data_IF_384255952091
#
_entry.id   IF_384255952091
#
_cell.length_a   1.000
_cell.length_b   1.000
_cell.length_c   1.000
_cell.angle_alpha   90.00
_cell.angle_beta   90.00
_cell.angle_gamma   90.00
#
_symmetry.space_group_name_H-M   'P 1'
#
loop_
_entity.id
_entity.type
_entity.pdbx_description
1 polymer ?
#
# COMPACT_ATOMS: atom_id res chain seq x y z
N UNK A 1 8.26 -11.95 -15.92
CA UNK A 1 8.98 -10.87 -14.97
C UNK A 1 8.10 -9.89 -14.34
N UNK A 2 8.05 -10.02 -13.11
CA UNK A 2 6.87 -9.34 -12.18
C UNK A 2 8.08 -8.04 -11.70
N UNK A 3 7.93 -6.34 -12.26
CA UNK A 3 9.11 -6.04 -11.42
C UNK A 3 7.59 -4.75 -11.02
N UNK A 4 8.12 -4.89 -10.21
CA UNK A 4 6.92 -3.72 -8.99
C UNK A 4 7.60 -3.30 -7.90
N UNK A 5 7.39 -1.73 -8.09
CA UNK A 5 7.99 -0.80 -6.34
C UNK A 5 6.68 -0.09 -6.31
N UNK A 6 6.89 0.01 -5.18
CA UNK A 6 5.90 0.87 -4.41
C UNK A 6 6.49 1.96 -3.53
N UNK A 7 6.11 2.73 -2.99
CA UNK A 7 6.81 3.99 -2.60
C UNK A 7 5.43 4.86 -2.10
N UNK A 8 5.45 4.83 -0.47
CA UNK A 8 4.20 5.51 0.52
C UNK A 8 5.05 7.03 1.14
N UNK A 9 4.32 7.94 0.98
CA UNK A 9 4.31 8.75 2.25
C UNK A 9 2.90 9.08 3.25
N UNK A 10 3.17 9.01 4.42
CA UNK A 10 1.84 8.82 5.87
C UNK A 10 2.58 9.97 6.46
N UNK A 11 1.30 10.51 6.83
CA UNK A 11 1.29 11.49 7.73
C UNK A 11 0.62 10.77 8.78
N UNK A 12 1.27 10.74 9.77
CA UNK A 12 0.33 10.06 11.20
C UNK A 12 0.50 10.73 12.16
N UNK A 13 -0.69 10.62 13.42
CA UNK A 13 -0.88 11.48 14.30
C UNK A 13 -1.58 10.49 15.74
N UNK A 14 -0.44 10.61 16.60
CA UNK A 14 -1.14 9.61 17.83
C UNK A 14 -2.08 10.59 18.58
N UNK A 15 -3.02 9.84 18.67
CA UNK A 15 -4.06 9.98 19.99
C UNK A 15 -4.67 9.11 20.92
N UNK A 16 -4.01 8.88 21.81
CA UNK A 16 -4.30 7.71 22.86
C UNK A 16 -3.92 6.34 22.52
N UNK A 17 -4.89 5.53 22.16
CA UNK A 17 -4.75 4.42 21.73
C UNK A 17 -4.76 4.67 20.22
N UNK A 18 -5.00 5.04 19.63
CA UNK A 18 -5.75 5.73 18.11
C UNK A 18 -4.42 6.58 17.35
N UNK A 19 -4.01 5.63 16.42
CA UNK A 19 -3.34 6.54 15.43
C UNK A 19 -3.39 6.52 14.22
N UNK A 20 -4.24 7.70 13.77
CA UNK A 20 -4.84 7.93 12.48
C UNK A 20 -3.52 8.00 11.41
N UNK A 21 -4.06 8.05 10.24
CA UNK A 21 -2.34 8.23 9.48
C UNK A 21 -3.60 8.51 7.92
N UNK A 22 -3.00 9.40 7.37
CA UNK A 22 -3.47 9.46 6.06
C UNK A 22 -2.08 9.65 5.01
N UNK A 23 -2.09 9.62 3.73
CA UNK A 23 -1.12 9.45 2.76
C UNK A 23 -1.46 9.63 1.07
N UNK A 24 -0.18 9.56 0.21
CA UNK A 24 -0.34 9.11 -0.65
C UNK A 24 0.46 7.96 -1.07
N UNK A 25 0.42 6.66 -1.60
CA UNK A 25 0.97 5.87 -2.28
C UNK A 25 1.08 6.12 -4.04
N UNK A 26 2.37 5.83 -4.52
CA UNK A 26 3.28 5.98 -5.47
C UNK A 26 3.40 4.68 -6.02
N UNK A 27 2.77 3.51 -6.67
CA UNK A 27 2.98 2.27 -6.99
C UNK A 27 2.57 2.19 -8.67
N UNK A 28 4.03 0.79 -9.08
CA UNK A 28 3.89 0.85 -10.81
C UNK A 28 4.31 -0.93 -10.42
N UNK A 29 3.31 -1.80 -11.63
CA UNK A 29 3.13 -3.06 -11.25
C UNK A 29 3.96 -2.61 -12.74
N UNK A 30 4.86 -3.51 -13.40
CA UNK A 30 5.26 -4.06 -14.83
C UNK A 30 5.15 -5.76 -15.20
N UNK A 31 4.41 -6.27 -15.99
CA UNK A 31 4.28 -7.56 -16.25
C UNK A 31 5.07 -7.67 -17.60
N UNK A 32 6.21 -8.19 -17.35
CA UNK A 32 6.77 -9.11 -18.68
C UNK A 32 6.98 -10.32 -18.78
N UNK A 33 5.89 -10.61 -19.66
CA UNK A 33 5.71 -11.87 -20.24
C UNK A 33 6.55 -12.17 -21.63
N UNK A 34 6.92 -13.27 -21.05
CA UNK A 34 8.26 -14.07 -22.36
C UNK A 34 7.45 -14.60 -23.28
N UNK A 35 7.29 -14.35 -24.77
CA UNK A 35 6.59 -15.26 -25.73
C UNK A 35 7.74 -15.36 -26.69
N UNK A 36 8.02 -16.38 -26.94
CA UNK A 36 9.32 -16.96 -28.28
C UNK A 36 10.80 -16.17 -28.33
N UNK A 37 11.04 -15.39 -27.63
CA UNK A 37 12.59 -14.66 -27.35
C UNK A 37 12.32 -13.10 -27.83
N UNK A 38 11.05 -12.84 -28.23
CA UNK A 38 10.90 -11.40 -28.26
C UNK A 38 10.27 -10.95 -26.94
N UNK A 39 11.14 -9.78 -26.33
CA UNK A 39 10.38 -8.93 -25.46
C UNK A 39 9.26 -8.04 -25.59
N UNK A 40 8.13 -8.31 -25.33
CA UNK A 40 7.32 -7.76 -25.40
C UNK A 40 6.70 -7.36 -23.68
N UNK A 41 7.18 -6.02 -23.69
CA UNK A 41 6.81 -5.16 -22.38
C UNK A 41 5.43 -4.73 -23.00
N UNK A 42 4.70 -5.55 -21.65
CA UNK A 42 2.98 -5.03 -21.60
C UNK A 42 3.21 -3.84 -20.66
N UNK A 43 3.34 -2.77 -20.75
CA UNK A 43 3.56 -1.32 -19.24
C UNK A 43 2.11 -1.39 -18.86
N UNK A 44 1.86 -1.65 -17.51
CA UNK A 44 0.69 -1.31 -17.10
C UNK A 44 0.80 0.01 -17.35
N UNK A 45 -1.15 0.37 -17.43
CA UNK A 45 -1.67 1.91 -17.90
C UNK A 45 -0.84 2.64 -16.76
N UNK A 46 -0.19 4.33 -17.19
CA UNK A 46 0.36 4.69 -16.57
C UNK A 46 -0.78 5.72 -15.47
N UNK A 47 -1.80 5.52 -16.11
CA UNK A 47 -3.24 6.51 -15.37
C UNK A 47 -3.26 6.11 -13.70
N UNK A 48 -2.77 4.94 -13.17
CA UNK A 48 -2.96 4.28 -12.12
C UNK A 48 -1.86 4.15 -11.16
N UNK A 49 -1.06 5.16 -10.88
CA UNK A 49 -0.13 4.88 -9.94
C UNK A 49 -0.11 5.44 -9.38
N UNK A 50 -0.94 6.76 -8.35
CA UNK A 50 -1.08 7.59 -7.42
C UNK A 50 -2.59 7.52 -6.84
N UNK A 51 -2.33 6.73 -5.78
CA UNK A 51 -3.09 6.37 -4.93
C UNK A 51 -3.62 7.34 -3.37
N UNK A 52 -4.52 7.60 -3.22
CA UNK A 52 -4.80 8.08 -1.67
C UNK A 52 -4.94 6.58 -0.50
N UNK A 53 -4.47 7.15 0.71
CA UNK A 53 -4.47 5.83 1.72
C UNK A 53 -4.52 6.60 2.99
N UNK A 54 -5.68 6.22 3.89
CA UNK A 54 -6.14 6.82 4.89
C UNK A 54 -6.69 5.14 5.55
N UNK A 55 -5.65 5.72 7.02
CA UNK A 55 -5.84 4.27 7.59
C UNK A 55 -5.88 4.65 9.40
N UNK A 56 -5.88 3.51 10.16
CA UNK A 56 -5.61 3.88 11.76
C UNK A 56 -4.92 2.60 11.98
N UNK A 57 -3.67 2.79 12.96
CA UNK A 57 -3.55 1.84 13.98
C UNK A 57 -4.29 2.14 15.25
N UNK A 58 -4.76 0.65 15.84
CA UNK A 58 -5.44 0.56 17.18
C UNK A 58 -4.17 -0.14 17.85
N UNK A 59 -3.82 0.60 19.17
CA UNK A 59 -3.26 -0.30 20.36
C UNK A 59 -3.71 -0.46 21.26
N UNK A 60 -3.66 -2.52 21.30
CA UNK A 60 -4.22 -3.29 21.59
C UNK A 60 -3.23 -3.17 23.21
N UNK A 61 -1.85 -3.47 23.27
CA UNK A 61 -1.20 -3.36 24.45
C UNK A 61 0.02 -2.75 23.95
N UNK A 62 1.37 -2.76 24.57
CA UNK A 62 2.35 -2.05 24.07
C UNK A 62 2.85 -2.94 22.73
N UNK A 63 2.50 -4.05 23.36
CA UNK A 63 3.19 -5.08 22.28
C UNK A 63 2.60 -5.04 20.56
N UNK A 64 1.22 -5.41 20.90
CA UNK A 64 0.22 -5.67 19.80
C UNK A 64 -0.35 -4.45 19.68
N UNK A 65 -0.74 -4.47 18.33
CA UNK A 65 -2.03 -3.30 17.40
C UNK A 65 -1.81 -4.12 15.98
N UNK A 66 -3.71 -3.58 16.50
CA UNK A 66 -3.94 -3.49 14.83
C UNK A 66 -3.75 -2.32 13.91
N UNK A 67 -3.77 -2.91 12.55
CA UNK A 67 -3.48 -1.65 11.53
C UNK A 67 -4.89 -1.78 10.64
N UNK A 68 -5.90 -1.07 10.22
CA UNK A 68 -6.70 -0.73 9.39
C UNK A 68 -6.53 0.23 8.23
N UNK A 69 -6.22 -0.22 7.26
CA UNK A 69 -5.68 0.84 5.83
C UNK A 69 -6.76 0.67 4.81
N UNK A 70 -7.26 1.22 4.13
CA UNK A 70 -8.22 1.68 2.93
C UNK A 70 -6.98 2.68 1.99
N UNK A 71 -7.41 1.98 0.92
CA UNK A 71 -7.27 2.87 -1.00
C UNK A 71 -8.25 3.52 -0.91
N UNK A 72 -8.20 4.31 -1.90
CA UNK A 72 -9.36 5.29 -2.18
C UNK A 72 -9.48 5.39 -3.79
N UNK A 73 -8.23 5.51 -4.75
CA UNK A 73 -8.31 6.56 -5.99
C UNK A 73 -7.80 5.06 -7.31
N UNK A 74 -7.01 4.90 -6.58
CA UNK A 74 -6.33 3.56 -7.98
C UNK A 74 -6.77 2.27 -8.11
N UNK A 75 -6.80 1.81 -6.53
CA UNK A 75 -7.73 0.28 -6.35
C UNK A 75 -8.51 0.98 -5.25
N UNK A 76 -9.80 0.73 -5.11
CA UNK A 76 -10.85 0.58 -3.47
C UNK A 76 -10.14 -0.77 -3.32
N UNK A 77 -9.77 -0.55 -1.77
CA UNK A 77 -8.92 -1.85 -1.24
C UNK A 77 -9.22 -1.51 -0.19
N UNK A 78 -9.65 -2.24 0.73
CA UNK A 78 -8.96 -2.23 2.41
C UNK A 78 -8.39 -3.33 2.82
N UNK A 79 -7.25 -3.20 3.40
CA UNK A 79 -6.71 -4.30 4.74
C UNK A 79 -6.68 -4.08 5.81
N UNK A 80 -6.47 -5.13 6.77
CA UNK A 80 -6.76 -5.47 7.87
C UNK A 80 -5.23 -5.87 8.07
N UNK A 81 -4.37 -5.20 9.21
CA UNK A 81 -3.34 -6.52 10.13
C UNK A 81 -2.85 -6.65 10.93
N UNK A 82 -2.66 -7.08 11.61
CA UNK A 82 -2.34 -7.88 13.23
C UNK A 82 -0.79 -7.63 13.00
N UNK A 83 -0.04 -6.55 14.00
CA UNK A 83 1.13 -6.74 14.27
C UNK A 83 2.06 -6.45 15.56
N UNK A 84 2.89 -7.04 15.42
CA UNK A 84 3.51 -7.89 17.15
C UNK A 84 4.90 -7.02 17.42
N UNK A 85 5.44 -6.21 18.19
CA UNK A 85 6.74 -6.10 18.59
C UNK A 85 7.24 -6.53 19.45
N UNK A 86 8.62 -7.55 18.94
CA UNK A 86 8.88 -8.05 19.98
C UNK A 86 10.41 -7.57 20.58
#
# INVERSE_FOLDING_TARGET
VLDDWQFSLLFAHKISILTPYIGTRWSRMDYIHWVDNVRNRVKSDRSKSIGLIAGTDIALNDTLWLNLEGNFLDAAAASLSINYRF
#
